data_IF_743577505007
#
_entry.id   IF_743577505007
#
_cell.length_a   1.000
_cell.length_b   1.000
_cell.length_c   1.000
_cell.angle_alpha   90.00
_cell.angle_beta   90.00
_cell.angle_gamma   90.00
#
_symmetry.space_group_name_H-M   'P 1'
#
loop_
_entity.id
_entity.type
_entity.pdbx_description
1 polymer ?
#
# COMPACT_ATOMS: atom_id res chain seq x y z
N UNK A 1 -36.67 -0.83 -6.37
CA UNK A 1 -36.92 -2.61 -5.92
C UNK A 1 -35.84 -3.17 -6.88
N UNK A 2 -35.26 -3.50 -5.71
CA UNK A 2 -34.65 -3.32 -4.79
C UNK A 2 -34.49 -2.42 -3.53
N UNK A 3 -35.12 -2.52 -2.21
CA UNK A 3 -35.18 -1.26 -1.20
C UNK A 3 -34.37 -1.14 -0.70
N UNK A 4 -33.59 0.04 -0.14
CA UNK A 4 -32.45 0.03 0.68
C UNK A 4 -33.28 1.25 1.81
N UNK A 5 -34.41 0.45 2.66
CA UNK A 5 -34.72 1.58 3.56
C UNK A 5 -34.58 1.22 5.17
N UNK A 6 -33.64 2.31 5.76
CA UNK A 6 -33.51 2.46 6.94
C UNK A 6 -32.80 1.00 8.33
N UNK A 7 -31.92 2.23 8.99
CA UNK A 7 -31.90 1.78 9.95
C UNK A 7 -30.59 2.82 10.54
N UNK A 8 -30.73 3.38 11.45
CA UNK A 8 -30.61 4.34 12.33
C UNK A 8 -29.12 3.83 12.50
N UNK A 9 -28.16 4.92 12.82
CA UNK A 9 -26.94 4.34 13.84
C UNK A 9 -25.21 4.92 13.47
N UNK A 10 -24.81 6.23 13.84
CA UNK A 10 -23.68 6.83 13.39
C UNK A 10 -22.32 5.16 12.88
N UNK A 11 -22.48 5.10 11.42
CA UNK A 11 -22.00 4.51 11.00
C UNK A 11 -20.79 5.22 10.25
N UNK A 12 -19.73 4.90 10.75
CA UNK A 12 -18.29 5.68 9.75
C UNK A 12 -18.57 5.36 8.31
N UNK A 13 -18.53 6.20 7.16
CA UNK A 13 -18.70 6.13 5.89
C UNK A 13 -17.94 5.39 5.50
N UNK A 14 -17.67 3.76 5.39
CA UNK A 14 -17.03 2.56 5.18
C UNK A 14 -17.30 2.62 3.25
N UNK A 15 -16.36 3.37 2.65
CA UNK A 15 -16.76 2.77 1.01
C UNK A 15 -16.02 1.38 0.67
N UNK A 16 -17.07 0.55 0.33
CA UNK A 16 -16.91 -0.56 -0.21
C UNK A 16 -16.77 -0.80 -1.21
N UNK A 17 -15.43 -1.46 -2.04
CA UNK A 17 -15.27 -1.65 -3.70
C UNK A 17 -14.93 -2.97 -3.58
N UNK A 18 -16.21 -3.05 -4.85
CA UNK A 18 -16.07 -4.33 -5.45
C UNK A 18 -16.16 -4.34 -7.06
N UNK A 19 -15.82 -4.19 -7.74
CA UNK A 19 -15.10 -4.23 -9.36
C UNK A 19 -14.38 -3.25 -9.94
N UNK A 20 -13.77 -2.28 -9.40
CA UNK A 20 -12.49 -1.21 -10.63
C UNK A 20 -11.32 -1.32 -9.53
N UNK A 21 -11.22 -1.53 -8.51
CA UNK A 21 -10.31 -1.10 -7.31
C UNK A 21 -10.06 0.08 -7.16
N UNK A 22 -10.74 1.00 -7.35
CA UNK A 22 -10.24 2.47 -7.11
C UNK A 22 -10.32 2.74 -6.27
N UNK A 23 -9.58 3.85 -5.29
CA UNK A 23 -9.79 4.26 -4.11
C UNK A 23 -9.73 5.40 -4.16
N UNK A 24 -10.87 6.59 -4.03
CA UNK A 24 -10.53 8.05 -3.83
C UNK A 24 -9.47 8.68 -2.88
N UNK A 25 -9.51 9.78 -3.36
CA UNK A 25 -7.78 10.59 -2.79
C UNK A 25 -8.36 11.19 -1.47
N UNK A 26 -10.03 11.01 -1.27
CA UNK A 26 -10.36 11.80 0.30
C UNK A 26 -11.19 10.69 0.97
N UNK A 27 -11.06 9.04 0.86
CA UNK A 27 -11.47 8.25 1.54
C UNK A 27 -10.96 8.20 2.70
N UNK A 28 -11.83 8.50 3.69
CA UNK A 28 -11.03 8.05 5.26
C UNK A 28 -10.99 6.47 5.68
N UNK A 29 -12.12 5.87 5.52
CA UNK A 29 -12.54 4.40 5.56
C UNK A 29 -12.73 3.74 4.47
N UNK A 30 -11.70 3.07 4.06
CA UNK A 30 -11.52 1.84 2.94
C UNK A 30 -12.14 0.55 2.80
N UNK A 31 -13.02 0.09 2.59
CA UNK A 31 -13.39 -1.29 2.69
C UNK A 31 -12.99 -1.74 1.26
N UNK A 32 -12.23 -2.69 0.87
CA UNK A 32 -11.86 -3.43 -0.20
C UNK A 32 -12.29 -4.76 -0.26
N UNK A 33 -13.64 -5.38 -1.01
CA UNK A 33 -13.41 -7.17 -1.28
C UNK A 33 -12.71 -7.92 -1.19
N UNK A 34 -12.73 -8.80 -0.70
CA UNK A 34 -11.46 -9.62 -0.50
C UNK A 34 -11.07 -10.62 -2.04
N UNK A 35 -12.30 -10.32 -2.63
CA UNK A 35 -11.61 -11.14 -4.13
C UNK A 35 -11.37 -9.86 -4.92
N UNK A 36 -10.98 -8.95 -4.43
CA UNK A 36 -10.29 -7.70 -5.66
C UNK A 36 -8.60 -8.13 -5.33
N UNK A 37 -8.34 -8.64 -6.92
CA UNK A 37 -6.74 -8.47 -7.51
C UNK A 37 -5.70 -7.11 -7.51
N UNK A 38 -6.39 -6.68 -7.95
CA UNK A 38 -5.97 -5.53 -8.75
C UNK A 38 -6.49 -4.09 -8.02
N UNK A 39 -5.88 -3.16 -7.24
CA UNK A 39 -6.05 -2.22 -6.83
C UNK A 39 -5.28 -0.80 -7.62
N UNK A 40 -6.23 0.44 -7.85
CA UNK A 40 -5.57 1.53 -7.90
C UNK A 40 -5.78 2.48 -7.08
N UNK A 41 -4.69 3.47 -6.61
CA UNK A 41 -5.29 4.28 -5.42
C UNK A 41 -4.89 5.45 -6.10
N UNK A 42 -5.42 6.68 -5.89
CA UNK A 42 -5.68 7.86 -6.42
C UNK A 42 -5.07 8.78 -5.39
N UNK A 43 -4.12 9.63 -5.38
CA UNK A 43 -4.15 10.93 -4.24
C UNK A 43 -3.94 12.25 -5.18
N UNK A 44 -4.42 13.22 -4.19
CA UNK A 44 -4.66 14.61 -4.42
C UNK A 44 -3.44 14.61 -4.01
N UNK A 45 -2.63 16.19 -3.87
CA UNK A 45 -1.25 16.72 -3.65
C UNK A 45 -1.16 16.75 -1.89
N UNK A 46 -0.71 15.81 -1.11
CA UNK A 46 -0.03 15.54 0.28
C UNK A 46 -0.35 14.37 0.57
N UNK A 47 -0.78 13.55 -0.11
CA UNK A 47 -1.67 12.13 0.35
C UNK A 47 -0.99 11.05 1.06
N UNK A 48 -1.82 10.35 2.17
CA UNK A 48 -1.30 9.52 2.95
C UNK A 48 -1.76 8.23 2.31
N UNK A 49 -1.04 6.74 2.32
CA UNK A 49 -1.75 5.69 2.46
C UNK A 49 -1.68 4.89 3.82
N UNK A 50 -2.81 5.64 5.05
CA UNK A 50 -3.04 4.92 6.26
C UNK A 50 -2.38 3.95 6.37
N UNK A 51 -1.91 4.06 8.02
CA UNK A 51 -1.36 2.27 8.55
C UNK A 51 -2.55 1.26 8.48
N UNK A 52 -2.38 -0.07 7.96
CA UNK A 52 -2.95 -1.05 8.19
C UNK A 52 -4.22 -0.50 6.65
N UNK A 53 -3.83 -0.33 5.66
CA UNK A 53 -4.86 0.61 5.09
C UNK A 53 -5.54 -1.05 4.09
N UNK A 54 -4.67 -1.93 3.69
CA UNK A 54 -4.40 -3.26 3.28
C UNK A 54 -4.22 -4.21 3.57
N UNK A 55 -4.07 -4.63 5.24
CA UNK A 55 -3.06 -5.69 6.14
C UNK A 55 -4.34 -6.69 5.33
N UNK A 56 -3.10 -8.16 5.34
CA UNK A 56 -3.88 -8.88 5.02
C UNK A 56 -4.81 -9.40 3.84
N UNK A 57 -4.21 -8.51 2.69
CA UNK A 57 -5.25 -9.09 1.23
C UNK A 57 -4.75 -9.98 0.90
N UNK A 58 -4.84 -11.52 0.91
CA UNK A 58 -4.08 -12.15 0.66
C UNK A 58 -4.27 -12.79 -0.93
N UNK A 59 -4.99 -11.83 -1.61
CA UNK A 59 -5.47 -12.13 -2.58
C UNK A 59 -5.09 -10.91 -3.96
N UNK A 60 -4.52 -9.94 -2.88
CA UNK A 60 -4.58 -8.30 -3.87
C UNK A 60 -2.94 -8.48 -4.26
N UNK A 61 -3.11 -8.84 -5.99
CA UNK A 61 -1.70 -9.07 -6.58
C UNK A 61 -1.15 -8.21 -7.35
N UNK A 62 -1.60 -7.19 -7.41
CA UNK A 62 -1.22 -5.67 -8.30
C UNK A 62 -1.30 -4.50 -7.34
N UNK A 63 -0.54 -3.54 -6.62
CA UNK A 63 -1.57 -1.93 -6.34
C UNK A 63 -0.95 -1.18 -7.47
N UNK A 64 -1.55 -0.27 -8.18
CA UNK A 64 -1.12 1.20 -8.72
C UNK A 64 -1.14 2.23 -7.55
N UNK A 65 -0.04 2.64 -7.10
CA UNK A 65 -0.16 4.06 -6.79
C UNK A 65 0.03 5.44 -7.72
N UNK A 66 -0.83 6.17 -7.35
CA UNK A 66 -0.34 7.64 -7.78
C UNK A 66 0.24 8.57 -8.00
N UNK A 67 0.89 9.51 -8.34
CA UNK A 67 1.29 10.73 -7.63
C UNK A 67 0.51 11.37 -7.04
N UNK A 68 1.14 12.39 -5.46
CA UNK A 68 0.45 12.80 -4.85
C UNK A 68 0.82 12.31 -3.53
N UNK A 69 1.03 10.94 -3.36
CA UNK A 69 1.41 10.03 -2.40
C UNK A 69 2.71 10.67 -1.76
N UNK A 70 2.32 11.01 -0.57
CA UNK A 70 3.85 11.09 0.54
C UNK A 70 4.16 10.32 1.55
N UNK A 71 3.73 9.48 1.68
CA UNK A 71 3.60 8.44 2.44
C UNK A 71 2.87 6.95 2.40
N UNK A 72 3.86 6.15 2.55
CA UNK A 72 3.27 4.28 2.25
C UNK A 72 3.04 4.24 3.99
N UNK A 73 1.90 3.74 5.15
CA UNK A 73 2.46 3.75 6.31
C UNK A 73 2.24 2.57 6.60
N UNK A 74 2.21 2.63 8.19
CA UNK A 74 2.79 1.35 8.70
C UNK A 74 1.87 0.26 8.60
N UNK A 75 2.46 -0.64 8.13
CA UNK A 75 1.68 -2.02 7.74
C UNK A 75 0.82 -1.68 6.84
N UNK A 76 0.86 -1.35 5.88
CA UNK A 76 -0.41 -0.63 4.75
C UNK A 76 -0.74 -1.54 3.83
N UNK A 77 0.25 -2.79 3.91
CA UNK A 77 0.39 -4.19 2.78
C UNK A 77 0.74 -5.29 3.45
N UNK A 78 0.58 -5.43 4.71
CA UNK A 78 1.17 -6.56 5.77
C UNK A 78 0.72 -7.38 4.98
N UNK A 79 1.17 -8.79 4.90
CA UNK A 79 1.23 -9.71 4.42
C UNK A 79 -0.07 -10.35 3.74
N UNK A 80 0.26 -9.46 2.46
CA UNK A 80 0.13 -9.38 1.14
C UNK A 80 0.67 -10.48 -0.23
N UNK A 81 -0.08 -11.76 0.36
CA UNK A 81 1.23 -12.88 -0.12
C UNK A 81 0.74 -13.00 -1.70
N UNK A 82 -0.01 -12.51 -2.22
CA UNK A 82 -0.74 -12.37 -3.46
C UNK A 82 0.83 -11.36 -3.99
N UNK A 83 1.41 -10.16 -3.89
CA UNK A 83 1.17 -9.07 -4.37
C UNK A 83 2.91 -8.92 -4.92
N UNK A 84 2.57 -9.40 -6.30
CA UNK A 84 3.89 -9.69 -6.64
C UNK A 84 5.05 -8.15 -7.50
N UNK A 85 4.66 -7.10 -7.71
CA UNK A 85 4.92 -6.15 -7.84
C UNK A 85 4.13 -4.99 -7.15
N UNK A 86 5.31 -3.82 -6.78
CA UNK A 86 4.75 -2.79 -6.54
C UNK A 86 5.84 -1.30 -6.86
N UNK A 87 5.10 -0.31 -7.83
CA UNK A 87 5.74 0.56 -8.04
C UNK A 87 5.61 1.85 -6.73
N UNK A 88 6.48 2.53 -6.63
CA UNK A 88 6.50 3.61 -5.67
C UNK A 88 6.36 4.98 -6.61
N UNK A 89 5.39 5.62 -6.44
CA UNK A 89 5.56 7.07 -7.00
C UNK A 89 6.68 7.84 -6.38
N UNK A 90 7.21 8.92 -7.53
CA UNK A 90 8.08 9.57 -7.21
C UNK A 90 7.74 10.85 -6.05
N UNK A 91 6.60 10.92 -5.79
CA UNK A 91 6.31 11.94 -4.83
C UNK A 91 6.45 11.34 -3.12
N UNK A 92 6.42 9.92 -2.90
CA UNK A 92 6.78 9.31 -1.71
C UNK A 92 8.06 9.59 -0.97
N UNK A 93 8.19 9.86 0.09
CA UNK A 93 8.96 10.16 1.13
C UNK A 93 9.59 8.96 1.91
N UNK A 94 8.59 8.53 2.35
CA UNK A 94 8.53 7.43 3.34
C UNK A 94 7.77 5.69 3.22
N UNK A 95 8.52 5.10 3.31
CA UNK A 95 8.35 3.76 3.28
C UNK A 95 7.67 3.28 4.69
N UNK A 96 6.63 3.04 5.30
CA UNK A 96 6.66 3.11 6.73
C UNK A 96 6.86 1.98 7.53
N UNK A 97 7.15 1.62 8.63
CA UNK A 97 7.78 0.16 9.31
C UNK A 97 6.65 -0.78 8.69
N UNK A 98 6.71 -1.93 8.61
CA UNK A 98 6.13 -3.48 8.54
C UNK A 98 5.41 -3.19 6.96
N UNK A 99 5.82 -2.06 6.08
CA UNK A 99 5.00 -1.59 5.21
C UNK A 99 4.05 -2.71 4.50
N UNK A 100 5.21 -3.34 3.78
CA UNK A 100 5.14 -5.05 2.93
C UNK A 100 5.84 -5.99 3.85
N UNK A 101 5.40 -6.29 5.22
CA UNK A 101 6.26 -7.24 6.07
C UNK A 101 5.31 -8.50 5.66
N UNK A 102 6.00 -9.57 5.37
CA UNK A 102 5.16 -11.18 4.70
C UNK A 102 4.79 -10.98 3.26
N UNK A 103 5.01 -9.96 2.68
CA UNK A 103 4.60 -10.37 0.79
C UNK A 103 5.40 -11.19 0.26
N UNK A 104 5.16 -12.26 0.75
CA UNK A 104 6.20 -13.37 0.06
C UNK A 104 6.06 -13.80 -1.23
N UNK A 105 5.25 -13.09 -2.10
CA UNK A 105 5.45 -12.96 -3.74
C UNK A 105 5.87 -12.01 -4.56
N UNK A 106 6.13 -10.85 -3.58
CA UNK A 106 6.44 -9.44 -3.61
C UNK A 106 8.12 -9.65 -4.16
N UNK A 107 8.63 -9.45 -5.55
CA UNK A 107 9.73 -10.29 -6.14
C UNK A 107 10.38 -8.70 -6.83
N UNK A 108 9.59 -7.57 -6.82
CA UNK A 108 9.74 -6.36 -7.64
C UNK A 108 9.37 -5.64 -6.92
N UNK A 109 10.61 -4.17 -6.63
CA UNK A 109 10.27 -3.00 -5.98
C UNK A 109 11.13 -2.10 -6.79
N UNK A 110 9.38 -1.25 -7.92
CA UNK A 110 10.11 -0.13 -8.58
C UNK A 110 10.60 1.32 -8.05
N UNK A 111 11.45 2.32 -7.63
CA UNK A 111 11.18 3.26 -7.34
C UNK A 111 12.08 4.19 -8.79
N UNK A 112 11.35 5.18 -9.50
CA UNK A 112 11.48 6.17 -10.29
C UNK A 112 12.71 6.88 -10.25
N UNK A 113 13.22 7.37 -11.27
CA UNK A 113 14.87 8.07 -10.88
C UNK A 113 14.95 9.35 -10.10
N UNK A 114 13.40 9.99 -10.20
CA UNK A 114 13.36 11.11 -9.58
C UNK A 114 12.41 10.68 -8.23
N UNK A 115 12.52 9.70 -7.51
CA UNK A 115 11.98 9.24 -6.33
C UNK A 115 12.56 9.77 -5.33
N UNK A 116 11.64 10.55 -4.39
CA UNK A 116 11.69 11.06 -3.39
C UNK A 116 12.18 10.24 -2.02
N UNK A 117 12.22 9.34 -1.95
CA UNK A 117 12.14 8.14 -0.76
C UNK A 117 13.22 8.57 0.02
N UNK A 118 13.39 9.02 1.40
CA UNK A 118 14.19 9.07 2.11
C UNK A 118 14.55 8.62 3.18
N UNK A 119 13.22 7.68 3.39
CA UNK A 119 13.55 6.90 4.33
C UNK A 119 12.77 5.46 4.01
N UNK A 120 13.01 3.87 4.10
CA UNK A 120 12.42 2.90 4.19
C UNK A 120 12.66 2.64 5.97
N UNK A 121 11.76 2.50 6.67
CA UNK A 121 11.49 1.68 8.65
C UNK A 121 11.56 0.54 8.68
N UNK A 122 12.12 0.41 10.06
CA UNK A 122 11.77 -0.98 10.13
C UNK A 122 11.18 -2.01 9.51
N UNK A 123 11.76 -3.50 8.84
CA UNK A 123 10.78 -4.60 8.74
C UNK A 123 9.84 -4.14 7.61
N UNK A 124 10.18 -3.07 6.96
CA UNK A 124 9.63 -2.74 5.73
C UNK A 124 9.27 -3.59 5.03
N UNK A 125 10.41 -4.88 4.50
CA UNK A 125 10.17 -5.64 3.23
C UNK A 125 10.63 -7.09 3.75
N UNK A 126 10.45 -7.26 5.29
CA UNK A 126 11.01 -8.41 6.01
C UNK A 126 10.22 -9.34 5.87
N UNK A 127 10.21 -10.59 5.08
CA UNK A 127 9.87 -11.75 5.18
C UNK A 127 9.35 -11.80 3.50
N UNK A 128 10.20 -10.92 2.63
CA UNK A 128 9.56 -10.75 2.03
C UNK A 128 10.73 -11.63 0.59
N UNK A 129 10.61 -12.98 0.62
CA UNK A 129 11.30 -13.75 0.54
C UNK A 129 11.33 -14.27 -1.13
N UNK A 130 10.57 -13.60 -1.90
CA UNK A 130 10.88 -13.59 -3.27
C UNK A 130 11.33 -12.19 -3.92
N UNK A 131 12.13 -11.46 -2.99
CA UNK A 131 12.83 -9.70 -3.21
C UNK A 131 13.93 -10.32 -3.52
N UNK A 132 14.41 -10.48 -4.62
CA UNK A 132 16.26 -10.99 -5.07
C UNK A 132 17.31 -9.53 -5.25
N UNK A 133 16.46 -8.93 -5.94
CA UNK A 133 17.26 -7.39 -5.77
C UNK A 133 16.58 -6.51 -5.70
N UNK A 134 17.11 -5.10 -5.52
CA UNK A 134 16.20 -4.00 -5.25
C UNK A 134 17.16 -2.98 -5.29
N UNK A 135 16.66 -2.06 -6.18
CA UNK A 135 18.04 -0.96 -6.63
C UNK A 135 16.97 0.31 -5.48
N UNK A 136 17.85 0.69 -4.81
CA UNK A 136 17.47 1.93 -3.73
C UNK A 136 17.47 3.07 -4.19
N UNK A 137 16.64 4.06 -3.95
CA UNK A 137 16.51 5.32 -5.20
C UNK A 137 17.97 5.87 -4.50
N UNK A 138 18.13 7.11 -4.94
CA UNK A 138 19.32 7.98 -4.56
C UNK A 138 19.00 8.83 -3.78
N UNK A 139 17.85 9.37 -3.32
CA UNK A 139 17.28 10.00 -2.04
C UNK A 139 17.41 9.05 -0.74
N UNK A 140 17.43 7.91 -0.31
CA UNK A 140 17.66 6.93 0.59
C UNK A 140 18.08 7.88 1.15
N UNK A 141 18.11 7.74 2.87
CA UNK A 141 18.98 8.45 3.78
C UNK A 141 18.69 8.07 5.01
N UNK A 142 17.66 7.26 5.01
CA UNK A 142 17.57 6.06 6.20
C UNK A 142 16.99 4.64 6.10
N UNK A 143 17.38 3.49 6.75
CA UNK A 143 17.24 2.32 6.06
C UNK A 143 17.05 1.55 7.85
N UNK A 144 15.94 1.39 8.14
CA UNK A 144 15.13 0.81 9.52
C UNK A 144 15.74 -0.68 9.89
N UNK A 145 16.12 -1.00 10.66
CA UNK A 145 16.60 -2.09 11.10
C UNK A 145 15.73 -3.09 10.45
N UNK A 146 16.63 -4.34 10.37
CA UNK A 146 16.16 -5.83 9.46
C UNK A 146 14.91 -5.60 8.35
N UNK A 147 14.79 -4.25 7.69
CA UNK A 147 13.91 -3.76 6.80
C UNK A 147 13.92 -4.81 5.62
N UNK A 148 14.95 -5.31 4.42
CA UNK A 148 14.96 -6.54 3.99
C UNK A 148 15.39 -7.87 4.62
N UNK A 149 14.92 -8.03 5.61
CA UNK A 149 15.32 -9.56 6.38
C UNK A 149 14.38 -10.60 5.59
N UNK A 150 14.49 -11.47 5.40
CA UNK A 150 13.83 -13.21 4.66
C UNK A 150 14.22 -14.34 5.44
#
# INVERSE_FOLDING_TARGET
>A
MDDNSGADGEEDQYWIYSGDGRVPHDATHVRVSDDVTVLRVSYGDGGELRASAFFRRERLAAVELHEGLVEIGRSAFYSCKSLECVRIPSSVTTVGGYAFLQCSKLSHVEFPEDSRVGAIMDCAFEECVSLREIKLPRSLSFLGDIAFAR
#
